data_IF_920217896402
#
_entry.id   IF_920217896402
#
_cell.length_a   1.000
_cell.length_b   1.000
_cell.length_c   1.000
_cell.angle_alpha   90.00
_cell.angle_beta   90.00
_cell.angle_gamma   90.00
#
_symmetry.space_group_name_H-M   'P 1'
#
loop_
_entity.id
_entity.type
_entity.pdbx_description
1 polymer ?
#
# COMPACT_ATOMS: atom_id res chain seq x y z
N UNK A 1 6.25 11.33 2.78
CA UNK A 1 5.66 11.33 1.31
C UNK A 1 5.07 10.63 1.02
N UNK A 2 5.17 9.20 0.63
CA UNK A 2 4.05 8.18 0.46
C UNK A 2 2.74 7.83 1.30
N UNK A 3 3.14 7.86 2.70
CA UNK A 3 2.48 7.80 3.90
C UNK A 3 1.68 8.74 4.06
N UNK A 4 2.19 9.93 3.70
CA UNK A 4 1.57 11.47 3.53
C UNK A 4 0.52 11.26 2.60
N UNK A 5 0.70 11.21 1.49
CA UNK A 5 -0.21 10.84 0.31
C UNK A 5 -1.49 9.60 0.73
N UNK A 6 -1.21 8.89 0.92
CA UNK A 6 -1.91 8.13 1.85
C UNK A 6 -2.87 8.50 2.51
N UNK A 7 -2.39 9.28 3.27
CA UNK A 7 -3.40 9.84 4.55
C UNK A 7 -4.61 10.74 3.81
N UNK A 8 -3.86 11.72 2.82
CA UNK A 8 -4.55 12.75 2.36
C UNK A 8 -5.60 11.93 1.49
N UNK A 9 -5.46 11.08 0.74
CA UNK A 9 -6.59 10.06 -0.19
C UNK A 9 -7.51 9.31 0.89
N UNK A 10 -7.02 8.73 1.99
CA UNK A 10 -7.78 8.70 2.99
C UNK A 10 -8.42 9.30 3.23
N UNK A 11 -8.69 10.58 3.83
CA UNK A 11 -9.46 12.01 4.23
C UNK A 11 -10.09 12.09 3.04
N UNK A 12 -9.91 11.93 1.87
CA UNK A 12 -10.89 12.10 1.30
C UNK A 12 -12.00 11.83 0.80
N UNK A 13 -12.03 9.98 1.86
CA UNK A 13 -13.13 8.98 1.74
C UNK A 13 -13.51 8.84 3.39
N UNK A 14 -14.09 9.68 3.82
CA UNK A 14 -14.10 9.92 5.70
C UNK A 14 -14.96 8.33 6.19
N UNK A 15 -15.66 8.03 5.15
CA UNK A 15 -16.33 7.05 5.65
C UNK A 15 -15.90 5.80 5.88
N UNK A 16 -14.59 5.32 5.21
CA UNK A 16 -13.54 4.61 5.30
C UNK A 16 -12.71 3.80 6.78
N UNK A 17 -12.37 5.14 7.20
CA UNK A 17 -11.53 5.73 8.47
C UNK A 17 -9.72 4.68 8.30
N UNK A 18 -9.40 5.01 7.20
CA UNK A 18 -8.15 4.77 6.70
C UNK A 18 -6.80 4.92 6.55
N UNK A 19 -6.49 6.07 7.54
CA UNK A 19 -4.80 6.30 7.76
C UNK A 19 -4.14 5.60 7.68
N UNK A 20 -2.86 5.44 6.96
CA UNK A 20 -2.10 4.54 7.85
C UNK A 20 -1.14 5.73 8.92
N UNK A 21 0.20 4.88 9.04
CA UNK A 21 1.15 5.78 10.00
C UNK A 21 1.49 6.78 10.17
N UNK A 22 1.46 7.68 10.98
CA UNK A 22 2.10 9.05 10.57
C UNK A 22 3.87 9.07 11.10
N UNK A 23 4.36 9.73 9.97
CA UNK A 23 6.16 9.93 9.92
C UNK A 23 6.60 11.21 10.14
N UNK A 24 7.08 11.07 11.14
CA UNK A 24 8.18 12.86 10.71
C UNK A 24 9.88 12.30 10.85
N UNK A 25 10.62 13.17 10.28
CA UNK A 25 12.06 13.53 10.05
C UNK A 25 12.36 13.95 11.71
N UNK A 26 13.34 12.90 12.29
CA UNK A 26 14.20 13.06 13.25
C UNK A 26 15.82 12.79 13.71
N UNK A 27 16.61 13.42 14.18
CA UNK A 27 18.07 13.06 14.03
C UNK A 27 18.04 12.37 15.78
N UNK A 28 18.89 11.10 15.03
CA UNK A 28 19.09 10.48 16.29
C UNK A 28 21.03 10.82 16.69
N UNK A 29 20.62 11.05 18.13
CA UNK A 29 22.12 11.68 19.21
C UNK A 29 21.84 9.82 20.40
N UNK A 30 22.64 9.51 20.56
CA UNK A 30 23.14 8.29 21.31
C UNK A 30 24.59 8.58 22.42
N UNK A 31 24.24 9.13 23.50
CA UNK A 31 25.06 9.50 24.20
C UNK A 31 26.33 10.41 23.51
N UNK A 32 25.79 11.63 23.16
CA UNK A 32 26.53 12.33 22.05
C UNK A 32 27.38 11.73 20.70
N UNK A 33 26.62 10.83 20.44
CA UNK A 33 27.22 10.52 19.37
C UNK A 33 26.05 10.50 18.31
N UNK A 34 26.07 11.55 16.84
CA UNK A 34 24.89 11.27 16.13
C UNK A 34 25.41 10.47 15.25
N UNK A 35 23.95 9.63 15.43
CA UNK A 35 23.33 8.63 14.24
C UNK A 35 22.91 8.49 13.42
N UNK A 36 22.37 9.90 12.67
CA UNK A 36 22.08 9.78 11.68
C UNK A 36 21.06 10.75 11.70
N UNK A 37 20.04 10.35 10.16
CA UNK A 37 18.09 11.18 10.24
C UNK A 37 17.95 9.86 10.15
N UNK A 38 16.51 9.88 11.25
CA UNK A 38 15.54 8.44 11.12
C UNK A 38 14.37 9.24 10.79
N UNK A 39 13.41 8.23 10.39
CA UNK A 39 11.57 8.45 10.46
C UNK A 39 11.29 8.07 11.81
N UNK A 40 10.90 9.16 12.72
CA UNK A 40 10.13 8.55 13.72
C UNK A 40 8.64 8.39 13.10
N UNK A 41 7.81 7.41 13.43
CA UNK A 41 6.68 6.25 13.00
C UNK A 41 6.01 6.06 13.84
N UNK A 42 4.71 6.70 13.70
CA UNK A 42 3.49 6.39 15.00
C UNK A 42 2.49 5.09 13.85
N UNK A 43 2.93 3.97 14.86
CA UNK A 43 2.34 2.83 14.00
C UNK A 43 1.20 3.07 14.12
N UNK A 44 0.25 1.96 13.53
CA UNK A 44 -1.11 1.95 12.94
C UNK A 44 -1.79 1.13 14.07
N UNK A 45 -2.98 1.37 14.99
CA UNK A 45 -3.36 0.55 16.22
C UNK A 45 -4.91 0.41 15.87
N UNK A 46 -5.83 0.17 17.10
CA UNK A 46 -7.33 -0.29 16.76
C UNK A 46 -8.17 1.01 17.07
N UNK A 47 -7.02 2.26 17.93
CA UNK A 47 -7.63 3.75 17.81
C UNK A 47 -7.84 3.98 16.84
N UNK A 48 -6.46 4.57 15.85
CA UNK A 48 -6.61 4.74 14.15
C UNK A 48 -7.31 4.63 13.94
N UNK A 49 -7.37 3.21 13.94
CA UNK A 49 -8.70 2.19 12.45
C UNK A 49 -10.28 2.57 12.79
N UNK A 50 -10.62 3.40 14.47
CA UNK A 50 -11.74 3.79 15.19
C UNK A 50 -12.23 1.77 15.67
N UNK A 51 -11.61 0.45 16.02
CA UNK A 51 -11.94 -0.87 15.39
C UNK A 51 -12.19 -1.07 17.33
N UNK A 52 -11.43 -0.38 18.57
CA UNK A 52 -11.06 -1.13 19.24
C UNK A 52 -12.58 -1.56 20.21
N UNK A 53 -13.97 -0.71 19.56
CA UNK A 53 -15.22 -1.04 19.85
C UNK A 53 -15.77 -2.21 19.83
N UNK A 54 -15.02 -2.76 18.26
CA UNK A 54 -15.66 -4.31 17.65
C UNK A 54 -15.05 -5.26 18.17
N UNK A 55 -16.08 -5.86 18.30
CA UNK A 55 -15.15 -7.67 18.89
C UNK A 55 -15.16 -8.69 17.70
N UNK A 56 -15.72 -8.20 16.87
CA UNK A 56 -15.51 -9.16 15.70
C UNK A 56 -14.79 -8.73 14.66
N UNK A 57 -14.11 -7.26 14.90
CA UNK A 57 -13.21 -6.10 14.32
C UNK A 57 -12.27 -7.28 14.09
N UNK A 58 -10.98 -7.91 13.15
CA UNK A 58 -9.79 -7.77 12.93
C UNK A 58 -8.62 -7.40 12.32
N UNK A 59 -8.06 -6.86 12.82
CA UNK A 59 -6.72 -5.71 12.03
C UNK A 59 -5.08 -7.30 11.78
N UNK A 60 -4.60 -7.20 10.69
CA UNK A 60 -4.00 -8.48 9.98
C UNK A 60 -2.61 -7.18 9.70
N UNK A 61 -1.65 -7.65 9.48
CA UNK A 61 -0.66 -6.96 8.88
C UNK A 61 0.44 -8.31 7.91
N UNK A 62 0.14 -7.83 7.09
CA UNK A 62 1.04 -8.77 5.82
C UNK A 62 2.71 -8.49 5.77
N UNK A 63 3.45 -9.52 6.58
CA UNK A 63 4.65 -9.33 6.55
C UNK A 63 5.75 -10.22 5.28
N UNK A 64 5.21 -11.25 5.04
CA UNK A 64 5.10 -11.96 3.55
C UNK A 64 4.65 -12.61 2.52
N UNK A 65 5.70 -12.60 1.92
CA UNK A 65 4.84 -12.97 0.49
C UNK A 65 4.53 -14.40 0.03
N UNK A 66 3.26 -14.64 -0.35
CA UNK A 66 3.14 -16.01 -0.72
C UNK A 66 3.52 -16.81 -2.20
N UNK A 67 5.16 -17.18 -1.90
CA UNK A 67 5.46 -18.03 -2.91
C UNK A 67 5.12 -19.62 -2.77
N UNK A 68 6.08 -20.24 -4.19
CA UNK A 68 5.31 -21.63 -3.88
C UNK A 68 5.65 -22.53 -2.85
N UNK A 69 6.48 -22.29 -2.11
CA UNK A 69 7.09 -22.91 -0.90
C UNK A 69 5.87 -23.25 -0.08
N UNK A 70 5.26 -21.68 0.19
CA UNK A 70 4.62 -20.95 1.31
C UNK A 70 3.00 -21.05 0.67
N UNK A 71 2.85 -21.64 -0.43
CA UNK A 71 1.48 -21.69 -0.89
C UNK A 71 0.90 -23.09 -0.46
N UNK A 72 1.99 -24.03 -0.97
CA UNK A 72 1.75 -25.62 -0.36
C UNK A 72 1.72 -25.55 0.50
N UNK A 73 2.75 -25.04 1.65
CA UNK A 73 2.66 -25.61 3.32
C UNK A 73 1.12 -24.42 3.77
N UNK A 74 0.71 -23.65 3.17
CA UNK A 74 -0.35 -23.11 3.65
C UNK A 74 -1.68 -24.18 3.41
N UNK A 75 -1.88 -24.28 1.80
CA UNK A 75 -2.61 -25.74 1.34
C UNK A 75 -3.04 -27.05 2.51
N UNK A 76 -1.64 -27.40 3.11
CA UNK A 76 -1.65 -28.19 4.41
C UNK A 76 -1.75 -27.90 5.40
N UNK A 77 -1.59 -26.86 6.02
CA UNK A 77 -2.30 -26.03 7.48
C UNK A 77 -2.47 -24.52 7.55
N UNK A 78 -3.38 -23.23 7.18
CA UNK A 78 -3.76 -22.99 6.82
C UNK A 78 -3.42 -22.00 8.14
N UNK A 79 -3.74 -22.65 9.49
CA UNK A 79 -3.65 -22.01 10.87
C UNK A 79 -2.21 -21.94 11.36
N UNK A 80 -1.66 -23.27 11.04
CA UNK A 80 0.02 -23.12 11.40
C UNK A 80 0.92 -22.38 10.76
N UNK A 81 0.05 -21.89 9.08
CA UNK A 81 1.46 -21.19 8.42
C UNK A 81 0.66 -19.55 8.14
N UNK A 82 -0.40 -19.45 8.36
CA UNK A 82 -0.75 -17.88 8.48
C UNK A 82 0.33 -17.13 9.39
N UNK A 83 -0.19 -17.64 10.79
CA UNK A 83 1.28 -16.58 12.02
C UNK A 83 2.67 -16.64 11.15
N UNK A 84 2.48 -17.44 10.44
CA UNK A 84 4.20 -17.06 9.63
C UNK A 84 4.31 -15.82 8.42
N UNK A 85 2.82 -15.44 7.69
CA UNK A 85 2.73 -14.97 6.80
C UNK A 85 2.50 -13.19 7.17
N UNK A 86 1.29 -13.78 8.28
CA UNK A 86 1.06 -12.36 8.86
C UNK A 86 0.82 -12.23 9.94
N UNK A 87 0.65 -10.95 10.84
CA UNK A 87 1.06 -10.88 12.62
C UNK A 87 -0.81 -10.20 12.68
N UNK A 88 -1.59 -11.04 13.54
CA UNK A 88 -2.83 -10.76 14.37
C UNK A 88 -2.57 -8.89 14.86
N UNK A 89 -3.04 -8.24 14.76
CA UNK A 89 -2.26 -6.77 15.54
C UNK A 89 -4.08 -6.50 16.36
N UNK A 90 -5.06 -6.66 16.20
CA UNK A 90 -6.19 -6.76 16.87
C UNK A 90 -7.01 -8.04 16.83
N UNK A 91 -8.11 -8.85 17.53
CA UNK A 91 -7.76 -8.30 19.13
C UNK A 91 -6.35 -8.72 19.57
N UNK A 92 -5.60 -7.92 20.67
CA UNK A 92 -4.42 -8.09 21.31
C UNK A 92 -4.55 -9.42 21.80
N UNK A 93 -4.93 -10.67 21.54
CA UNK A 93 -5.41 -11.76 21.91
C UNK A 93 -4.33 -13.42 21.39
N UNK A 94 -4.17 -14.13 22.29
CA UNK A 94 -3.71 -15.05 21.93
C UNK A 94 -4.18 -15.72 20.40
N UNK A 95 -3.01 -16.25 19.04
CA UNK A 95 -3.19 -16.35 17.90
C UNK A 95 -3.86 -17.77 17.55
N UNK A 96 -3.91 -18.54 18.66
CA UNK A 96 -4.86 -19.95 18.34
C UNK A 96 -5.78 -20.38 17.82
N UNK A 97 -6.88 -19.00 17.73
CA UNK A 97 -8.21 -19.73 17.91
C UNK A 97 -8.10 -19.11 16.18
N UNK A 98 -8.90 -20.36 15.53
CA UNK A 98 -9.40 -20.90 13.99
C UNK A 98 -10.37 -19.36 13.75
N UNK A 99 -11.23 -18.57 14.33
CA UNK A 99 -12.16 -17.91 14.49
C UNK A 99 -11.52 -16.63 14.10
N UNK A 100 -9.79 -15.89 14.88
CA UNK A 100 -9.40 -15.48 14.39
C UNK A 100 -8.98 -14.82 13.17
N UNK A 101 -8.41 -16.13 12.43
CA UNK A 101 -8.30 -15.84 11.47
C UNK A 101 -9.28 -16.22 10.08
N UNK A 102 -10.54 -16.89 10.48
CA UNK A 102 -11.66 -16.86 9.65
C UNK A 102 -11.20 -15.70 8.33
N UNK A 103 -11.27 -14.96 9.00
CA UNK A 103 -11.63 -13.46 7.64
C UNK A 103 -10.25 -14.12 6.55
N UNK A 104 -9.36 -14.01 7.43
CA UNK A 104 -7.83 -14.15 6.13
C UNK A 104 -7.78 -15.38 5.36
N UNK A 105 -7.94 -16.33 6.36
CA UNK A 105 -8.26 -17.74 5.42
C UNK A 105 -9.03 -17.59 3.97
N UNK A 106 -10.52 -16.84 4.46
CA UNK A 106 -11.27 -16.89 2.99
C UNK A 106 -10.63 -16.07 2.24
N UNK A 107 -9.66 -15.00 2.35
CA UNK A 107 -8.93 -14.26 1.87
C UNK A 107 -7.87 -14.58 0.89
N UNK A 108 -7.02 -15.30 1.47
CA UNK A 108 -6.26 -16.59 0.99
C UNK A 108 -6.14 -17.79 0.16
N UNK A 109 -7.38 -18.44 0.66
CA UNK A 109 -7.99 -19.11 0.12
C UNK A 109 -8.24 -18.65 -1.41
N UNK A 110 -8.42 -17.80 -1.73
CA UNK A 110 -9.20 -17.17 -3.72
C UNK A 110 -8.14 -16.54 -4.19
N UNK A 111 -7.37 -15.74 -3.38
CA UNK A 111 -6.36 -14.67 -3.48
C UNK A 111 -4.81 -14.63 -3.39
N UNK A 112 -4.59 -15.95 -3.05
CA UNK A 112 -3.05 -16.25 -2.46
C UNK A 112 -2.82 -17.64 -2.83
N UNK A 113 -3.67 -18.39 -2.48
CA UNK A 113 -3.39 -20.33 -2.90
C UNK A 113 -4.62 -20.43 -3.64
N UNK A 114 -5.23 -19.60 -4.65
CA UNK A 114 -5.74 -19.83 -5.60
C UNK A 114 -6.60 -21.06 -5.75
N UNK A 115 -7.01 -21.30 -4.55
CA UNK A 115 -7.48 -22.57 -4.60
C UNK A 115 -9.25 -23.09 -5.46
N UNK A 116 -9.89 -21.81 -5.91
CA UNK A 116 -10.75 -21.80 -6.78
C UNK A 116 -10.78 -20.05 -7.55
N UNK A 117 -10.99 -20.04 -8.63
CA UNK A 117 -11.41 -18.65 -9.33
C UNK A 117 -12.58 -17.94 -8.04
N UNK A 118 -12.37 -16.71 -8.25
CA UNK A 118 -13.26 -15.97 -7.44
C UNK A 118 -14.33 -15.37 -8.53
N UNK A 119 -15.59 -15.35 -7.74
CA UNK A 119 -16.18 -14.70 -8.51
C UNK A 119 -16.93 -13.15 -8.31
N UNK A 120 -17.38 -12.87 -9.00
CA UNK A 120 -17.98 -11.06 -8.48
C UNK A 120 -18.61 -10.77 -7.12
N UNK A 121 -19.64 -11.64 -6.86
CA UNK A 121 -20.35 -11.69 -5.65
C UNK A 121 -19.16 -12.45 -3.96
N UNK A 122 -17.70 -12.49 -4.60
CA UNK A 122 -17.04 -12.99 -3.27
C UNK A 122 -16.33 -12.05 -3.37
N UNK A 123 -15.77 -10.94 -4.57
CA UNK A 123 -15.11 -9.84 -4.11
C UNK A 123 -16.09 -8.60 -3.60
N UNK A 124 -17.34 -8.36 -4.21
CA UNK A 124 -18.02 -7.14 -3.49
C UNK A 124 -18.63 -7.59 -1.49
N UNK A 125 -18.67 -9.11 -1.18
CA UNK A 125 -18.64 -9.19 -0.08
C UNK A 125 -17.49 -9.34 0.28
N UNK A 126 -16.21 -9.72 0.04
CA UNK A 126 -15.25 -9.48 0.84
C UNK A 126 -14.44 -8.19 0.91
N UNK A 127 -14.49 -7.14 0.21
CA UNK A 127 -13.96 -5.81 -0.15
C UNK A 127 -14.72 -4.30 0.31
N UNK A 128 -14.56 -3.69 0.86
CA UNK A 128 -15.15 -2.03 0.86
C UNK A 128 -14.49 -1.90 -0.53
N UNK A 129 -15.87 -1.38 -1.38
CA UNK A 129 -15.43 -1.20 -2.93
C UNK A 129 -14.91 0.08 -2.88
N UNK A 130 -14.84 1.35 -2.13
CA UNK A 130 -14.60 2.85 -2.33
C UNK A 130 -13.08 2.42 -1.80
N UNK A 131 -12.58 1.88 -0.80
CA UNK A 131 -11.27 1.27 -0.43
C UNK A 131 -10.62 0.34 -1.32
N UNK A 132 -11.33 -0.40 -1.76
CA UNK A 132 -10.43 -0.93 -2.91
C UNK A 132 -9.98 -0.37 -4.08
N UNK A 133 -10.93 0.42 -4.48
CA UNK A 133 -10.18 1.78 -5.32
C UNK A 133 -9.19 2.28 -5.28
N UNK A 134 -9.25 3.00 -4.08
CA UNK A 134 -8.50 3.84 -3.75
C UNK A 134 -7.03 3.38 -3.53
N UNK A 135 -6.81 2.25 -2.79
CA UNK A 135 -5.86 1.50 -2.00
C UNK A 135 -4.70 0.99 -3.57
N UNK A 136 -5.68 0.72 -4.84
CA UNK A 136 -5.42 0.10 -5.88
C UNK A 136 -4.80 1.11 -6.95
N UNK A 137 -5.75 2.17 -7.04
CA UNK A 137 -4.91 3.57 -7.29
C UNK A 137 -3.80 4.66 -6.71
N UNK A 138 -3.73 3.96 -5.13
CA UNK A 138 -2.19 4.52 -4.78
C UNK A 138 -1.40 3.51 -5.13
N UNK A 139 -1.00 2.17 -5.32
CA UNK A 139 0.22 1.22 -5.28
C UNK A 139 0.46 1.39 -6.68
N UNK A 140 -1.02 1.76 -7.60
CA UNK A 140 -0.45 2.46 -9.23
C UNK A 140 -0.03 3.19 -9.56
N UNK A 141 -0.38 4.37 -8.68
CA UNK A 141 0.44 5.97 -8.66
C UNK A 141 1.29 5.93 -8.61
N UNK A 142 1.59 5.35 -6.99
CA UNK A 142 3.06 5.32 -6.18
C UNK A 142 3.97 3.98 -6.80
N UNK A 143 3.86 3.28 -7.79
CA UNK A 143 4.23 2.23 -8.06
C UNK A 143 4.90 1.20 -6.77
N UNK A 144 4.06 1.21 -6.07
CA UNK A 144 4.74 0.60 -4.77
C UNK A 144 4.87 -1.03 -4.94
N UNK A 145 6.18 -1.29 -5.24
CA UNK A 145 6.68 -2.42 -5.61
C UNK A 145 6.30 -3.82 -4.91
N UNK A 146 6.10 -3.68 -3.55
CA UNK A 146 6.23 -4.89 -2.79
C UNK A 146 4.69 -4.34 -1.72
N UNK A 147 3.96 -3.83 -2.20
CA UNK A 147 2.31 -3.59 -1.12
C UNK A 147 1.37 -3.73 -2.24
N UNK A 148 1.59 -5.13 -2.91
CA UNK A 148 0.21 -5.90 -3.79
C UNK A 148 -0.12 -7.16 -3.06
N UNK A 149 0.97 -8.02 -1.81
CA UNK A 149 0.59 -8.91 -1.05
C UNK A 149 1.33 -8.89 0.03
N UNK A 150 1.96 -7.79 0.65
CA UNK A 150 2.92 -7.91 1.52
C UNK A 150 2.89 -5.86 1.79
N UNK A 151 3.22 -6.11 3.19
CA UNK A 151 3.83 -4.28 3.11
C UNK A 151 2.78 -3.55 3.04
N UNK A 152 1.28 -4.28 3.60
CA UNK A 152 -0.26 -3.78 3.85
C UNK A 152 -0.72 -4.52 4.83
N UNK A 153 -1.72 -3.45 5.71
CA UNK A 153 -2.80 -4.00 6.72
C UNK A 153 -4.20 -4.24 5.95
N UNK A 154 -4.71 -5.50 6.59
CA UNK A 154 -5.95 -5.92 6.26
C UNK A 154 -6.70 -5.68 7.54
N UNK A 155 -8.17 -4.97 7.15
CA UNK A 155 -8.95 -4.67 8.82
C UNK A 155 -10.10 -5.19 8.21
N UNK A 156 -10.52 -5.87 8.76
CA UNK A 156 -11.87 -6.51 8.87
C UNK A 156 -12.84 -5.79 9.58
N UNK A 157 -13.80 -5.18 9.21
CA UNK A 157 -14.53 -4.58 10.04
C UNK A 157 -15.50 -4.21 9.45
N UNK A 158 -16.86 -3.49 10.45
CA UNK A 158 -18.21 -3.63 9.78
C UNK A 158 -18.04 -2.27 8.81
N UNK A 159 -18.57 -2.59 7.54
CA UNK A 159 -19.18 -1.18 6.73
C UNK A 159 -20.54 -0.29 7.31
N UNK A 160 -20.44 0.69 6.50
CA UNK A 160 -21.86 1.56 6.75
C UNK A 160 -23.22 0.74 6.61
N UNK A 161 -23.39 -0.39 5.82
CA UNK A 161 -24.63 -1.33 5.34
C UNK A 161 -24.65 -2.32 6.41
N UNK A 162 -23.71 -2.80 7.31
CA UNK A 162 -23.94 -3.35 8.58
C UNK A 162 -22.91 -4.72 8.09
N UNK A 163 -22.86 -4.99 7.05
CA UNK A 163 -21.51 -5.75 6.80
C UNK A 163 -20.45 -5.69 7.00
N UNK A 164 -19.68 -6.71 7.26
CA UNK A 164 -18.13 -6.87 7.22
C UNK A 164 -17.23 -6.97 6.17
N UNK A 165 -16.62 -6.17 5.50
CA UNK A 165 -15.45 -6.03 4.71
C UNK A 165 -14.16 -6.12 5.17
N UNK A 166 -13.17 -6.77 4.06
CA UNK A 166 -11.68 -5.86 4.11
C UNK A 166 -11.62 -4.63 3.44
N UNK A 167 -10.74 -3.76 4.63
CA UNK A 167 -10.52 -2.62 4.36
C UNK A 167 -8.92 -2.53 4.08
N UNK A 168 -8.33 -2.07 3.12
CA UNK A 168 -6.62 -1.96 2.84
C UNK A 168 -5.92 -0.92 3.77
N UNK A 169 -5.06 -0.89 4.05
CA UNK A 169 -4.23 0.48 4.24
C UNK A 169 -2.60 0.19 3.96
N UNK A 170 -1.88 0.82 3.16
CA UNK A 170 -0.51 0.50 2.68
C UNK A 170 0.58 0.65 4.19
N UNK A 171 1.41 -0.09 4.29
CA UNK A 171 3.25 -0.12 5.07
C UNK A 171 3.88 0.05 4.27
N UNK A 172 4.71 0.41 4.87
CA UNK A 172 6.58 0.26 3.99
C UNK A 172 6.72 0.71 3.21
N UNK A 173 6.89 2.21 2.78
CA UNK A 173 6.36 2.37 1.22
C UNK A 173 7.42 3.08 0.52
N UNK A 174 8.53 2.53 1.54
CA UNK A 174 10.13 2.90 0.61
C UNK A 174 10.39 2.45 -0.38
N UNK A 175 9.58 1.43 -1.18
CA UNK A 175 9.68 0.79 -2.12
C UNK A 175 8.47 1.71 -3.47
N UNK A 176 8.62 3.23 -3.51
CA UNK A 176 7.81 3.78 -4.77
C UNK A 176 8.65 4.44 -5.29
N UNK A 177 7.71 5.37 -6.26
CA UNK A 177 8.21 5.69 -7.19
C UNK A 177 9.34 5.61 -7.82
N UNK A 178 9.81 4.03 -8.50
CA UNK A 178 10.52 4.17 -9.41
C UNK A 178 12.08 2.71 -8.25
N UNK A 179 11.69 3.18 -7.15
CA UNK A 179 12.54 2.23 -5.97
C UNK A 179 12.12 0.93 -5.56
N UNK A 180 12.73 -0.10 -6.02
CA UNK A 180 12.48 -0.92 -5.23
C UNK A 180 13.50 -2.18 -5.05
N UNK A 181 13.66 -3.08 -4.24
CA UNK A 181 14.71 -4.13 -3.33
C UNK A 181 16.00 -4.69 -4.64
N UNK A 182 17.17 -4.52 -4.47
CA UNK A 182 17.55 -4.99 -4.52
C UNK A 182 18.93 -5.47 -3.95
N UNK A 183 19.51 -6.85 -4.12
CA UNK A 183 20.86 -7.36 -3.53
C UNK A 183 22.09 -6.69 -4.16
N UNK A 184 22.13 -5.80 -5.14
CA UNK A 184 23.48 -5.35 -4.92
C UNK A 184 23.64 -3.89 -4.53
N UNK A 185 22.98 -3.43 -3.82
CA UNK A 185 23.04 -2.32 -3.61
C UNK A 185 23.40 -2.32 -2.05
N UNK A 186 24.20 -1.82 -1.30
CA UNK A 186 24.33 -1.95 0.32
C UNK A 186 23.23 -1.35 0.78
N UNK A 187 22.16 -0.76 0.59
CA UNK A 187 21.07 -0.03 1.18
C UNK A 187 20.03 -1.09 0.64
N UNK A 188 20.05 -2.24 -0.04
CA UNK A 188 19.29 -2.80 -1.27
C UNK A 188 18.47 -2.07 -1.77
N UNK A 189 18.55 -1.06 -1.81
CA UNK A 189 17.99 0.05 -3.01
C UNK A 189 18.25 0.12 -4.62
N UNK A 190 17.44 0.27 -5.28
CA UNK A 190 17.59 -0.22 -6.75
C UNK A 190 16.48 1.06 -7.52
N UNK A 191 17.11 2.16 -8.10
CA UNK A 191 16.12 2.56 -9.08
C UNK A 191 16.26 2.22 -10.81
N UNK A 192 15.31 2.06 -11.00
CA UNK A 192 14.77 1.85 -12.18
C UNK A 192 13.30 2.13 -12.96
N UNK A 193 13.60 2.19 -13.88
CA UNK A 193 12.63 3.38 -15.36
C UNK A 193 11.45 1.88 -15.51
N UNK A 194 12.03 0.79 -15.39
CA UNK A 194 11.67 -0.08 -16.31
C UNK A 194 10.20 -0.56 -15.62
N UNK A 195 9.83 -0.03 -14.32
CA UNK A 195 8.61 -0.20 -13.66
C UNK A 195 7.06 0.86 -13.78
N UNK A 196 7.82 1.28 -15.10
CA UNK A 196 7.05 2.48 -15.42
C UNK A 196 5.59 1.98 -15.80
N UNK A 197 5.25 1.25 -16.97
CA UNK A 197 4.32 0.00 -17.96
C UNK A 197 3.55 -0.63 -17.16
N UNK A 198 3.90 -1.03 -15.71
CA UNK A 198 3.19 -2.10 -15.16
C UNK A 198 2.33 -1.63 -14.33
N UNK A 199 0.86 -1.93 -14.29
CA UNK A 199 -0.60 -1.33 -13.66
C UNK A 199 -0.54 -1.26 -12.24
N UNK A 200 0.52 -2.15 -11.91
CA UNK A 200 0.64 -2.37 -10.20
C UNK A 200 -0.63 -2.05 -9.52
N UNK A 201 -1.79 -2.90 -10.19
CA UNK A 201 -3.15 -3.23 -9.79
C UNK A 201 -2.75 -4.34 -8.79
N UNK A 202 -3.57 -4.56 -7.50
CA UNK A 202 -3.42 -5.70 -6.77
C UNK A 202 -4.21 -6.68 -7.84
N UNK A 203 -3.81 -7.98 -7.13
CA UNK A 203 -4.86 -8.92 -8.20
C UNK A 203 -6.33 -9.23 -7.80
N UNK A 204 -6.30 -9.49 -7.01
CA UNK A 204 -8.05 -9.17 -6.72
C UNK A 204 -8.81 -7.76 -7.59
N UNK A 205 -7.85 -6.93 -7.60
CA UNK A 205 -8.56 -5.34 -8.50
C UNK A 205 -8.97 -5.97 -9.98
N UNK A 206 -7.48 -6.71 -10.02
CA UNK A 206 -7.47 -7.17 -11.73
C UNK A 206 -8.92 -8.44 -12.10
N UNK A 207 -9.09 -8.64 -10.98
CA UNK A 207 -10.08 -9.84 -11.64
C UNK A 207 -11.40 -9.17 -10.91
N UNK A 208 -11.65 -8.37 -10.68
CA UNK A 208 -13.03 -7.28 -10.35
C UNK A 208 -13.11 -6.58 -11.32
N UNK A 209 -11.96 -5.92 -11.89
CA UNK A 209 -12.60 -5.25 -12.79
C UNK A 209 -12.64 -6.02 -14.71
N UNK A 210 -12.10 -7.32 -14.18
CA UNK A 210 -12.37 -8.48 -15.47
C UNK A 210 -14.16 -9.01 -15.16
N UNK A 211 -14.33 -9.16 -13.76
CA UNK A 211 -15.42 -9.70 -13.73
C UNK A 211 -16.78 -8.75 -13.69
N UNK A 212 -16.54 -7.94 -13.64
CA UNK A 212 -17.41 -6.89 -13.15
C UNK A 212 -18.13 -5.97 -14.95
N UNK A 213 -19.49 -6.10 -15.03
CA UNK A 213 -20.24 -5.41 -16.09
C UNK A 213 -19.70 -4.46 -16.70
N UNK A 214 -19.12 -3.42 -15.81
CA UNK A 214 -19.00 -2.35 -16.15
C UNK A 214 -18.97 -1.15 -15.59
N UNK A 215 -19.72 -1.04 -13.83
CA UNK A 215 -19.52 0.09 -12.91
C UNK A 215 -18.58 0.29 -12.42
N UNK A 216 -18.28 -0.87 -11.82
CA UNK A 216 -16.42 -0.77 -11.14
C UNK A 216 -15.65 -0.36 -11.93
N UNK A 217 -15.63 -0.57 -13.53
CA UNK A 217 -14.45 0.12 -14.15
C UNK A 217 -14.79 1.46 -14.00
N UNK A 218 -16.16 1.89 -14.28
CA UNK A 218 -16.22 3.37 -14.31
C UNK A 218 -16.21 4.39 -13.09
N UNK A 219 -16.12 3.72 -11.70
CA UNK A 219 -16.22 4.07 -10.92
C UNK A 219 -14.71 4.18 -10.51
N UNK A 220 -13.69 3.12 -10.92
CA UNK A 220 -12.34 3.20 -10.77
C UNK A 220 -11.43 4.17 -11.67
N UNK A 221 -12.16 4.62 -13.04
CA UNK A 221 -11.65 5.68 -14.15
C UNK A 221 -12.15 7.12 -13.40
N UNK A 222 -13.49 7.13 -12.48
CA UNK A 222 -13.76 8.29 -12.51
C UNK A 222 -13.06 8.90 -11.27
N UNK A 223 -12.75 7.60 -10.38
CA UNK A 223 -11.81 8.16 -9.42
C UNK A 223 -10.60 8.52 -9.54
N UNK A 224 -9.92 8.11 -10.35
CA UNK A 224 -8.49 7.97 -11.22
C UNK A 224 -8.49 9.89 -11.83
N UNK A 225 -9.84 10.12 -12.52
CA UNK A 225 -9.54 11.51 -13.36
C UNK A 225 -9.76 12.52 -11.99
N UNK A 226 -10.37 11.99 -11.07
CA UNK A 226 -10.32 13.46 -9.34
C UNK A 226 -9.31 13.10 -9.38
N UNK A 227 -8.87 12.00 -8.74
CA UNK A 227 -7.01 12.60 -8.16
C UNK A 227 -6.30 12.76 -8.96
N UNK A 228 -6.22 12.84 -10.52
CA UNK A 228 -5.55 13.37 -11.38
C UNK A 228 -5.71 14.65 -11.43
N UNK A 229 -6.96 15.33 -11.07
CA UNK A 229 -6.97 16.19 -11.16
C UNK A 229 -7.08 17.23 -9.89
N UNK A 230 -6.12 16.52 -8.61
CA UNK A 230 -5.98 17.21 -7.43
C UNK A 230 -4.80 16.67 -6.60
N UNK A 231 -4.80 15.31 -5.84
CA UNK A 231 -3.68 14.74 -5.45
C UNK A 231 -2.71 14.03 -5.83
N UNK A 232 -2.73 13.57 -7.43
CA UNK A 232 -2.42 12.72 -8.18
C UNK A 232 -1.65 13.70 -9.06
N UNK A 233 -2.01 14.79 -9.40
CA UNK A 233 -1.83 16.18 -9.91
C UNK A 233 -0.07 15.86 -10.15
N UNK A 234 0.77 15.71 -11.22
CA UNK A 234 2.22 15.67 -11.18
C UNK A 234 2.96 16.61 -10.63
N UNK A 235 2.20 18.14 -10.66
CA UNK A 235 2.44 19.14 -9.94
C UNK A 235 2.62 19.13 -8.22
N UNK A 236 1.46 18.27 -7.49
CA UNK A 236 1.35 18.25 -6.31
C UNK A 236 2.12 17.13 -5.94
N UNK A 237 2.71 15.89 -6.56
CA UNK A 237 3.00 15.05 -6.57
C UNK A 237 4.69 15.53 -6.43
N UNK A 238 5.19 15.90 -7.22
CA UNK A 238 6.40 16.49 -7.09
C UNK A 238 7.29 17.78 -6.30
N UNK A 239 5.69 18.47 -6.12
CA UNK A 239 6.03 19.71 -4.80
C UNK A 239 6.48 19.02 -3.63
N UNK A 240 5.24 17.86 -3.33
CA UNK A 240 5.55 17.03 -2.04
C UNK A 240 6.83 16.13 -1.79
N UNK A 241 7.25 15.80 -2.87
CA UNK A 241 8.84 15.42 -2.78
C UNK A 241 9.84 16.19 -2.82
N UNK A 242 9.72 17.35 -2.92
CA UNK A 242 10.49 18.29 -3.06
C UNK A 242 10.54 19.26 -1.77
N UNK A 243 9.26 19.47 -1.33
CA UNK A 243 9.61 19.75 0.11
C UNK A 243 10.07 18.87 1.37
N UNK A 244 9.83 17.73 0.91
CA UNK A 244 10.89 16.77 2.06
C UNK A 244 12.02 16.82 1.88
N UNK A 245 12.84 16.92 0.78
CA UNK A 245 14.00 17.03 0.55
C UNK A 245 14.33 18.42 1.06
N UNK A 246 13.68 19.81 0.72
CA UNK A 246 13.71 20.82 1.63
C UNK A 246 14.10 21.03 2.85
N UNK A 247 12.90 20.17 4.06
CA UNK A 247 12.76 19.78 5.12
C UNK A 247 14.35 19.92 5.76
N UNK A 248 14.88 18.73 4.85
CA UNK A 248 15.98 17.89 5.53
C UNK A 248 17.65 18.65 5.15
N UNK A 249 17.41 19.93 3.97
CA UNK A 249 18.09 20.49 3.42
C UNK A 249 18.24 21.87 4.39
N UNK A 250 17.50 22.44 4.57
CA UNK A 250 17.44 23.89 5.02
C UNK A 250 17.31 24.10 6.55
N UNK A 251 17.30 22.63 7.41
CA UNK A 251 17.58 22.53 8.86
C UNK A 251 19.10 21.91 8.97
N UNK A 252 19.43 21.72 8.21
CA UNK A 252 21.24 20.90 8.02
C UNK A 252 21.13 19.63 7.93
N UNK A 253 20.37 19.00 8.38
CA UNK A 253 20.29 17.52 8.54
C UNK A 253 21.11 16.83 8.00
N UNK A 254 20.90 17.00 6.13
CA UNK A 254 21.78 16.14 5.32
C UNK A 254 22.81 16.74 5.39
N UNK A 255 23.34 17.46 5.81
CA UNK A 255 25.55 18.58 6.04
C UNK A 255 25.89 17.56 7.10
N UNK A 256 25.04 17.26 8.00
CA UNK A 256 25.37 16.51 8.73
C UNK A 256 25.30 15.29 9.25
N UNK A 257 24.30 14.50 8.45
CA UNK A 257 24.41 13.39 7.89
C UNK A 257 25.35 12.89 7.02
N UNK A 258 25.79 13.36 6.14
CA UNK A 258 26.67 13.89 5.48
C UNK A 258 27.82 14.02 5.85
N UNK A 259 27.66 14.31 6.57
CA UNK A 259 29.49 14.66 7.14
C UNK A 259 30.23 13.23 8.35
N UNK A 260 29.02 12.62 8.70
CA UNK A 260 29.06 11.52 9.58
C UNK A 260 29.02 9.73 8.38
N UNK A 261 28.00 9.98 7.83
CA UNK A 261 28.22 8.77 6.84
C UNK A 261 28.28 9.00 5.28
N UNK A 262 29.89 8.91 5.27
CA UNK A 262 30.57 9.69 4.12
C UNK A 262 29.90 8.54 2.78
N UNK A 263 29.84 7.42 3.23
CA UNK A 263 29.15 6.19 2.17
C UNK A 263 27.93 6.05 1.88
N UNK A 264 26.97 7.17 2.38
CA UNK A 264 25.71 6.96 2.27
C UNK A 264 25.37 8.37 2.59
N UNK A 265 25.76 9.36 1.26
CA UNK A 265 25.46 10.77 1.08
C UNK A 265 24.12 11.10 0.69
N UNK A 266 23.34 11.64 1.51
CA UNK A 266 22.18 12.48 1.07
C UNK A 266 22.09 12.87 -0.57
N UNK A 267 20.90 12.58 -0.59
CA UNK A 267 20.61 13.21 -2.29
C UNK A 267 19.61 13.87 -2.32
N UNK A 268 19.59 15.65 -2.98
CA UNK A 268 18.35 16.43 -3.04
C UNK A 268 18.07 16.27 -4.37
N UNK A 269 18.48 15.22 -5.71
CA UNK A 269 18.70 15.46 -7.20
C UNK A 269 17.10 14.17 -6.89
N UNK A 270 16.12 14.90 -7.27
CA UNK A 270 15.19 14.54 -7.64
C UNK A 270 14.26 14.29 -9.24
N UNK A 271 15.68 14.37 -9.92
CA UNK A 271 15.79 14.21 -11.41
C UNK A 271 15.06 13.00 -11.95
N UNK A 272 15.60 12.07 -11.78
CA UNK A 272 15.20 10.94 -12.31
C UNK A 272 13.57 10.45 -11.48
N UNK A 273 13.69 10.69 -10.34
CA UNK A 273 12.22 10.45 -9.76
C UNK A 273 11.09 11.71 -10.62
N UNK A 274 11.08 12.56 -10.42
CA UNK A 274 10.54 13.15 -11.73
C UNK A 274 10.17 12.88 -12.74
N UNK A 275 11.47 12.35 -13.58
CA UNK A 275 11.33 11.41 -15.19
C UNK A 275 10.49 10.40 -15.22
N UNK A 276 10.85 9.29 -13.76
CA UNK A 276 9.73 8.76 -13.20
C UNK A 276 8.76 8.49 -13.37
N UNK A 277 7.98 9.72 -12.54
CA UNK A 277 6.85 10.22 -12.21
C UNK A 277 5.99 10.78 -13.44
N UNK A 278 6.24 11.74 -14.08
CA UNK A 278 5.88 12.01 -15.31
C UNK A 278 5.83 10.72 -16.25
N UNK A 279 6.50 9.50 -16.44
CA UNK A 279 6.50 8.77 -17.34
C UNK A 279 5.15 7.76 -16.84
N UNK A 280 4.82 7.53 -15.89
CA UNK A 280 4.07 6.37 -15.00
C UNK A 280 2.84 7.10 -15.00
N UNK A 281 2.46 8.67 -15.02
CA UNK A 281 1.17 9.34 -14.84
C UNK A 281 0.80 9.38 -16.26
N UNK A 282 1.53 9.42 -17.36
CA UNK A 282 1.22 9.20 -18.86
C UNK A 282 0.96 7.68 -19.15
N UNK A 283 1.82 6.70 -18.82
CA UNK A 283 1.17 5.04 -18.64
C UNK A 283 0.03 5.03 -17.65
N UNK A 284 -0.73 5.88 -16.87
CA UNK A 284 -1.91 5.45 -16.06
C UNK A 284 -2.92 6.18 -17.03
N UNK A 285 -2.70 6.78 -17.24
CA UNK A 285 -3.42 8.11 -18.17
C UNK A 285 -4.12 7.51 -19.14
N UNK A 286 -3.64 6.67 -19.71
CA UNK A 286 -3.76 5.86 -21.21
C UNK A 286 -4.55 4.42 -20.77
N UNK A 287 -3.73 3.90 -20.07
CA UNK A 287 -3.70 2.25 -19.21
C UNK A 287 -5.63 2.35 -18.77
N UNK A 288 -5.95 3.52 -18.15
CA UNK A 288 -6.93 3.65 -17.18
C UNK A 288 -8.00 4.29 -18.06
N UNK A 289 -7.86 5.02 -19.12
CA UNK A 289 -8.95 5.39 -20.40
C UNK A 289 -8.98 4.25 -21.35
N UNK A 290 -8.31 2.81 -21.37
CA UNK A 290 -8.33 1.92 -22.02
C UNK A 290 -9.12 1.25 -21.85
N UNK A 291 -9.43 0.96 -20.14
CA UNK A 291 -9.92 -0.39 -19.49
C UNK A 291 -11.23 0.14 -19.10
N UNK A 292 -11.64 1.53 -19.69
CA UNK A 292 -13.37 2.20 -19.44
C UNK A 292 -13.67 1.17 -21.15
N UNK A 293 -12.89 1.09 -22.45
CA UNK A 293 -13.65 1.49 -23.38
C UNK A 293 -13.70 -0.18 -24.26
N UNK A 294 -12.97 -1.25 -23.43
CA UNK A 294 -12.75 -2.50 -23.73
C UNK A 294 -14.04 -3.29 -22.78
N UNK A 295 -15.17 -2.93 -22.83
CA UNK A 295 -16.60 -3.69 -22.50
C UNK A 295 -16.64 -4.52 -23.90
N UNK A 296 -17.37 -5.79 -23.75
CA UNK A 296 -17.82 -6.43 -24.68
C UNK A 296 -19.29 -5.51 -25.53
N UNK A 297 -19.05 -5.23 -26.56
CA UNK A 297 -20.63 -4.66 -27.74
C UNK A 297 -20.88 -6.31 -27.65
N UNK A 298 -22.30 -5.97 -27.42
CA UNK A 298 -23.62 -6.89 -26.93
C UNK A 298 -23.49 -8.31 -28.26
#
# INVERSE_FOLDING_TARGET
MSLDLWNDLAATSPDVNGNTAEFEYCELVVNGYYGGIYGLVRPVDGETLAIDDDENARFYQFNLDFNDAATAQYIEDPLGKLPTLAELKYPKEFQSDADLWSPLIRYCNLFCANLREPTLADLEAMFNQSNAIDYSLFTACASGYDNLYKNMYMIWRQDTDGKYRFYRVPWDLDFTFGDYYGDVSPLHMIFSMNNVSDSRLTHDMQDWLALDSGEMKQAFYARWKELRASLFSESALQARMAEQVAILQQNGAYQRDDARWKESPASADLTNTFAFLHARLAFLDRYFAELTQSSPSE
#
